data_IF_279389000969
#
_entry.id   IF_279389000969
#
_cell.length_a   1.000
_cell.length_b   1.000
_cell.length_c   1.000
_cell.angle_alpha   90.00
_cell.angle_beta   90.00
_cell.angle_gamma   90.00
#
_symmetry.space_group_name_H-M   'P 1'
#
loop_
_entity.id
_entity.type
_entity.pdbx_description
1 polymer ?
#
# COMPACT_ATOMS: atom_id res chain seq x y z
N UNK A 1 -6.97 45.49 13.63
CA UNK A 1 -5.99 44.35 14.44
C UNK A 1 -6.58 43.07 13.75
N UNK A 2 -6.15 42.18 13.02
CA UNK A 2 -7.34 40.97 12.57
C UNK A 2 -7.04 39.46 13.64
N UNK A 3 -7.72 39.25 14.29
CA UNK A 3 -7.59 38.46 15.34
C UNK A 3 -7.04 36.95 14.95
N UNK A 4 -6.28 36.87 15.62
CA UNK A 4 -6.16 35.23 15.68
C UNK A 4 -6.61 34.11 16.02
N UNK A 5 -7.15 33.45 15.23
CA UNK A 5 -7.81 32.07 15.66
C UNK A 5 -7.27 30.78 15.87
N UNK A 6 -6.88 30.37 17.09
CA UNK A 6 -5.96 29.24 17.16
C UNK A 6 -6.36 27.65 16.67
N UNK A 7 -5.52 27.41 15.74
CA UNK A 7 -4.95 26.29 15.78
C UNK A 7 -5.33 25.17 14.86
N UNK A 8 -5.10 25.85 13.34
CA UNK A 8 -4.91 25.06 12.31
C UNK A 8 -3.52 24.35 11.92
N UNK A 9 -3.60 23.35 12.78
CA UNK A 9 -2.25 22.88 12.44
C UNK A 9 -2.30 21.56 11.14
N UNK A 10 -1.90 22.16 9.96
CA UNK A 10 -2.15 22.10 8.54
C UNK A 10 -1.23 20.18 8.80
N UNK A 11 -1.62 18.69 8.23
CA UNK A 11 -0.98 17.92 8.09
C UNK A 11 0.19 18.26 7.04
N UNK A 12 1.04 18.43 7.35
CA UNK A 12 2.10 18.49 6.12
C UNK A 12 2.35 17.59 4.96
N UNK A 13 1.17 17.54 4.23
CA UNK A 13 1.89 16.60 2.61
C UNK A 13 2.91 17.51 2.30
N UNK A 14 4.10 16.38 1.84
CA UNK A 14 5.00 16.15 1.16
C UNK A 14 4.84 16.48 -0.45
N UNK A 15 5.62 17.00 -1.11
CA UNK A 15 5.75 17.19 -2.40
C UNK A 15 5.93 15.73 -2.60
N UNK A 16 4.59 14.73 -3.61
CA UNK A 16 4.49 14.03 -4.18
C UNK A 16 5.99 13.53 -4.78
N UNK A 17 6.34 12.06 -4.35
CA UNK A 17 7.45 11.46 -5.39
C UNK A 17 7.10 11.60 -6.98
N UNK A 18 8.17 11.93 -7.67
CA UNK A 18 8.32 12.21 -8.94
C UNK A 18 8.24 10.93 -9.49
N UNK A 19 7.45 9.66 -8.91
CA UNK A 19 8.38 7.86 -9.14
C UNK A 19 6.80 7.34 -10.03
N UNK A 20 7.04 7.03 -10.77
CA UNK A 20 6.27 5.76 -11.27
C UNK A 20 6.07 4.47 -10.76
N UNK A 21 5.10 3.35 -10.65
CA UNK A 21 5.27 2.46 -10.08
C UNK A 21 4.78 1.21 -10.65
N UNK A 22 4.83 -0.15 -10.60
CA UNK A 22 4.32 -1.21 -10.93
C UNK A 22 4.35 -2.16 -10.17
N UNK A 23 2.69 -2.53 -9.61
CA UNK A 23 2.19 -3.11 -8.62
C UNK A 23 1.49 -4.36 -9.25
N UNK A 24 2.11 -5.57 -8.56
CA UNK A 24 1.98 -6.77 -9.35
C UNK A 24 1.28 -7.65 -8.14
N UNK A 25 0.16 -7.77 -7.63
CA UNK A 25 -0.63 -8.67 -6.48
C UNK A 25 -0.66 -10.32 -6.70
N UNK A 26 -0.08 -11.48 -6.50
CA UNK A 26 -0.31 -12.49 -6.68
C UNK A 26 -0.53 -13.47 -5.47
N UNK A 27 -1.84 -14.55 -6.05
CA UNK A 27 -2.31 -15.17 -5.12
C UNK A 27 -2.22 -16.42 -5.03
N UNK A 28 -0.84 -17.41 -4.09
CA UNK A 28 -0.17 -18.15 -3.73
C UNK A 28 -1.21 -18.99 -3.18
N UNK A 29 -1.09 -19.14 -1.51
CA UNK A 29 -1.68 -19.74 -0.86
C UNK A 29 -2.50 -18.83 0.03
N UNK A 30 -3.48 -18.04 -0.49
CA UNK A 30 -4.07 -17.34 0.32
C UNK A 30 -4.89 -17.81 2.06
N UNK A 31 -4.84 -17.43 3.08
CA UNK A 31 -5.62 -17.91 4.01
C UNK A 31 -7.03 -18.41 3.99
N UNK A 32 -7.95 -19.25 3.81
CA UNK A 32 -9.00 -19.12 3.54
C UNK A 32 -10.08 -18.14 4.77
N UNK A 33 -10.39 -18.81 5.55
CA UNK A 33 -11.34 -17.84 6.67
C UNK A 33 -10.36 -17.15 7.59
N UNK A 34 -9.57 -17.91 7.89
CA UNK A 34 -8.56 -17.18 9.27
C UNK A 34 -8.45 -16.27 8.67
N UNK A 35 -7.93 -14.88 9.16
CA UNK A 35 -7.14 -14.02 8.92
C UNK A 35 -5.26 -14.09 9.02
N UNK A 36 -5.01 -14.73 9.54
CA UNK A 36 -3.13 -15.03 9.12
C UNK A 36 -3.04 -16.04 8.23
N UNK A 37 -1.91 -15.32 7.53
CA UNK A 37 -1.38 -16.14 6.49
C UNK A 37 -0.48 -16.93 6.92
N UNK A 38 -0.51 -18.43 6.61
CA UNK A 38 0.84 -19.47 7.31
C UNK A 38 1.81 -19.46 6.26
N UNK A 39 2.66 -19.75 6.78
CA UNK A 39 3.80 -20.19 5.61
C UNK A 39 3.62 -21.36 4.81
N UNK A 40 3.92 -21.67 3.39
CA UNK A 40 3.50 -23.20 3.31
C UNK A 40 4.76 -23.14 2.08
N UNK A 41 5.47 -24.36 1.54
CA UNK A 41 6.21 -24.33 0.27
C UNK A 41 6.23 -23.44 -0.67
N UNK A 42 4.44 -23.39 -1.61
CA UNK A 42 4.44 -23.03 -2.69
C UNK A 42 4.73 -21.14 -2.29
N UNK A 43 4.27 -20.85 -0.83
CA UNK A 43 4.55 -19.42 -0.84
C UNK A 43 6.03 -19.19 -0.47
N UNK A 44 6.71 -19.95 0.13
CA UNK A 44 7.89 -20.30 0.17
C UNK A 44 8.97 -20.17 -1.61
N UNK A 45 8.10 -20.80 -2.24
CA UNK A 45 8.74 -20.75 -3.97
C UNK A 45 8.77 -19.73 -4.89
N UNK A 46 7.57 -19.62 -4.28
CA UNK A 46 7.16 -18.38 -5.15
C UNK A 46 7.59 -16.58 -4.86
N UNK A 47 8.02 -17.07 -3.59
CA UNK A 47 8.73 -15.52 -2.74
C UNK A 47 10.27 -15.90 -3.14
N UNK A 48 10.84 -16.56 -3.30
CA UNK A 48 11.84 -16.77 -4.15
C UNK A 48 12.13 -16.47 -5.37
N UNK A 49 10.85 -16.89 -6.31
CA UNK A 49 10.82 -16.54 -7.38
C UNK A 49 10.44 -15.09 -7.94
N UNK A 50 9.92 -14.52 -7.45
CA UNK A 50 9.69 -13.18 -7.35
C UNK A 50 10.64 -11.97 -6.81
N UNK A 51 11.40 -12.83 -5.99
CA UNK A 51 13.17 -11.58 -5.45
C UNK A 51 13.72 -11.85 -6.64
N UNK A 52 14.04 -13.35 -7.30
CA UNK A 52 15.26 -13.15 -8.76
C UNK A 52 14.64 -12.67 -9.29
N UNK A 53 12.97 -12.40 -9.99
CA UNK A 53 12.98 -11.42 -10.50
C UNK A 53 12.70 -9.96 -10.15
N UNK A 54 12.86 -9.50 -9.10
CA UNK A 54 12.63 -7.93 -8.63
C UNK A 54 14.38 -7.58 -8.76
N UNK A 55 15.32 -9.07 -8.47
CA UNK A 55 16.90 -8.43 -8.54
C UNK A 55 17.39 -8.57 -10.05
N UNK A 56 16.30 -9.14 -11.05
CA UNK A 56 16.90 -8.58 -12.57
C UNK A 56 16.15 -6.96 -12.83
N UNK A 57 14.75 -7.23 -11.80
CA UNK A 57 14.27 -5.69 -12.80
C UNK A 57 15.15 -4.32 -12.16
N UNK A 58 15.47 -4.70 -11.08
CA UNK A 58 16.95 -3.47 -10.35
C UNK A 58 17.53 -2.97 -10.99
N UNK A 59 18.02 -3.78 -12.28
CA UNK A 59 19.03 -3.74 -13.19
C UNK A 59 18.99 -2.72 -14.24
N UNK A 60 17.27 -2.58 -14.38
CA UNK A 60 16.66 -1.96 -15.54
C UNK A 60 17.46 -0.41 -15.35
N UNK A 61 17.75 0.42 -16.14
CA UNK A 61 18.01 2.01 -16.02
C UNK A 61 16.43 2.50 -15.41
N UNK A 62 15.56 2.04 -15.48
CA UNK A 62 14.42 2.93 -15.14
C UNK A 62 13.61 2.39 -13.98
N UNK A 63 14.33 1.34 -13.10
CA UNK A 63 14.03 1.29 -11.57
C UNK A 63 14.74 1.64 -10.95
N UNK A 64 14.21 2.54 -9.84
CA UNK A 64 14.40 3.32 -8.65
C UNK A 64 15.17 2.12 -7.72
N UNK A 65 14.10 1.14 -7.33
CA UNK A 65 13.75 0.04 -6.27
C UNK A 65 12.65 -1.19 -6.52
N UNK A 66 12.76 -2.41 -5.97
CA UNK A 66 11.87 -3.06 -6.14
C UNK A 66 11.56 -3.52 -4.45
N UNK A 67 10.74 -3.77 -3.99
CA UNK A 67 9.89 -4.48 -2.95
C UNK A 67 8.81 -5.67 -3.05
N UNK A 68 9.56 -6.58 -2.37
CA UNK A 68 8.50 -8.30 -2.38
C UNK A 68 8.00 -7.93 -1.25
N UNK A 69 6.60 -8.34 -1.13
CA UNK A 69 5.99 -8.39 0.07
C UNK A 69 4.99 -9.72 0.01
N UNK A 70 5.61 -9.85 1.69
CA UNK A 70 4.32 -11.31 1.98
C UNK A 70 3.84 -10.68 2.87
N UNK A 71 2.39 -11.30 2.62
CA UNK A 71 1.07 -10.84 3.87
C UNK A 71 2.04 -11.80 4.97
N UNK A 72 1.31 -10.87 6.24
CA UNK A 72 1.20 -11.73 7.64
C UNK A 72 -0.26 -11.73 7.62
N UNK A 73 -0.81 -10.47 7.71
CA UNK A 73 -2.15 -10.50 8.28
C UNK A 73 -3.53 -9.90 6.84
N UNK A 74 -4.61 -10.87 6.85
CA UNK A 74 -5.57 -10.56 5.72
C UNK A 74 -6.90 -10.76 6.26
N UNK A 75 -7.47 -9.25 7.16
CA UNK A 75 -8.93 -8.89 7.22
C UNK A 75 -9.50 -9.94 6.55
N UNK A 76 -10.83 -10.80 7.34
CA UNK A 76 -12.12 -11.62 6.02
C UNK A 76 -13.13 -10.66 5.57
N UNK A 77 -12.82 -9.25 4.58
CA UNK A 77 -13.12 -8.65 3.95
C UNK A 77 -14.16 -9.06 2.98
N UNK A 78 -15.33 -9.48 2.54
CA UNK A 78 -15.58 -9.93 1.31
C UNK A 78 -15.64 -8.93 0.10
N UNK A 79 -14.90 -9.57 -0.70
CA UNK A 79 -14.20 -8.77 -2.33
C UNK A 79 -13.40 -7.71 -1.65
N UNK A 80 -12.44 -8.20 -0.59
CA UNK A 80 -10.68 -7.98 -0.33
C UNK A 80 -9.85 -8.60 -1.20
N UNK A 81 -8.35 -8.07 -1.56
CA UNK A 81 -7.32 -8.70 -2.39
C UNK A 81 -6.93 -9.59 -1.88
N UNK A 82 -6.84 -10.96 -2.19
CA UNK A 82 -6.00 -11.98 -1.86
C UNK A 82 -4.62 -12.11 -1.76
N UNK A 83 -4.12 -10.83 -1.83
CA UNK A 83 -2.66 -11.11 -2.99
C UNK A 83 -1.62 -11.31 -1.45
N UNK A 84 -1.06 -12.22 -1.29
CA UNK A 84 -0.55 -12.88 -0.39
C UNK A 84 1.26 -12.63 -0.55
N UNK A 85 1.16 -12.12 -2.04
CA UNK A 85 2.57 -11.93 -2.62
C UNK A 85 2.18 -10.78 -3.39
N UNK A 86 2.73 -9.86 -3.08
CA UNK A 86 2.93 -8.72 -3.89
C UNK A 86 4.69 -7.92 -4.16
N UNK A 87 4.66 -7.87 -5.45
CA UNK A 87 6.04 -7.05 -5.90
C UNK A 87 5.62 -5.08 -6.24
N UNK A 88 6.29 -4.38 -5.76
CA UNK A 88 6.36 -3.25 -5.35
C UNK A 88 6.95 -2.90 -6.65
N UNK A 89 7.60 -2.42 -7.95
CA UNK A 89 8.14 -1.76 -8.80
C UNK A 89 8.34 -0.14 -8.73
N UNK A 90 9.34 0.98 -8.19
CA UNK A 90 9.23 2.16 -7.94
C UNK A 90 10.02 2.51 -9.52
N UNK A 91 9.62 3.17 -10.16
CA UNK A 91 10.19 4.01 -11.42
C UNK A 91 11.25 4.99 -11.42
N UNK A 92 12.03 5.57 -12.03
CA UNK A 92 12.36 6.46 -12.31
C UNK A 92 11.05 8.03 -12.41
N UNK A 93 10.39 7.84 -12.90
CA UNK A 93 9.12 8.71 -13.61
C UNK A 93 7.87 7.57 -13.81
N UNK A 94 6.76 8.28 -13.81
CA UNK A 94 5.49 7.58 -14.75
C UNK A 94 5.65 6.70 -16.08
N UNK A 95 6.13 7.80 -16.83
CA UNK A 95 6.73 7.52 -18.11
C UNK A 95 7.72 6.54 -18.34
N UNK A 96 8.30 6.35 -17.37
CA UNK A 96 9.45 4.81 -17.53
C UNK A 96 8.30 3.65 -17.45
N UNK A 97 7.34 3.31 -16.50
CA UNK A 97 6.97 2.59 -16.62
C UNK A 97 6.43 1.95 -17.64
N UNK A 98 6.13 1.92 -18.88
CA UNK A 98 5.92 1.21 -20.09
C UNK A 98 7.54 0.39 -20.51
N UNK A 99 8.48 0.83 -19.86
CA UNK A 99 10.21 -0.15 -20.40
C UNK A 99 10.19 -1.02 -19.11
N UNK A 100 9.27 -1.21 -17.84
CA UNK A 100 9.78 -1.97 -17.14
C UNK A 100 8.34 -3.15 -17.83
N UNK A 101 7.15 -2.60 -18.06
CA UNK A 101 6.77 -3.61 -18.60
C UNK A 101 6.35 -4.40 -20.01
N UNK A 102 8.12 -3.63 -20.68
CA UNK A 102 8.51 -3.98 -21.81
C UNK A 102 9.58 -5.20 -21.82
N UNK A 103 10.10 -5.11 -20.50
CA UNK A 103 10.75 -5.91 -20.17
C UNK A 103 10.73 -7.69 -19.90
N UNK A 104 12.03 -8.79 -20.15
CA UNK A 104 11.32 -9.71 -20.04
C UNK A 104 11.46 -10.44 -18.50
N UNK A 105 12.13 -9.75 -17.91
CA UNK A 105 11.96 -9.88 -16.18
C UNK A 105 10.95 -9.80 -16.00
N UNK A 106 9.86 -8.85 -16.52
CA UNK A 106 8.39 -8.57 -16.09
C UNK A 106 7.87 -9.81 -16.71
N UNK A 107 8.03 -9.71 -17.98
CA UNK A 107 6.92 -11.02 -18.72
C UNK A 107 7.13 -12.33 -18.12
N UNK A 108 7.97 -13.08 -17.39
CA UNK A 108 8.57 -13.98 -16.38
C UNK A 108 7.02 -13.62 -15.30
N UNK A 109 6.86 -12.51 -14.73
CA UNK A 109 5.83 -12.93 -13.27
C UNK A 109 4.38 -13.20 -13.92
N UNK A 110 4.44 -14.36 -13.19
CA UNK A 110 2.47 -14.58 -13.26
C UNK A 110 1.69 -13.91 -11.61
N UNK A 111 1.28 -12.38 -12.27
CA UNK A 111 0.58 -11.69 -11.43
C UNK A 111 -1.16 -11.71 -11.53
N UNK A 112 -2.02 -12.04 -10.60
CA UNK A 112 -3.09 -11.32 -10.52
C UNK A 112 -4.13 -10.02 -10.86
N UNK A 113 -2.95 -9.45 -10.43
CA UNK A 113 -3.61 -8.03 -10.74
C UNK A 113 -2.01 -7.44 -10.64
N UNK A 114 -2.08 -6.79 -11.96
CA UNK A 114 -1.39 -5.66 -12.60
C UNK A 114 -1.88 -4.23 -12.67
N UNK A 115 -1.13 -3.17 -11.69
CA UNK A 115 -1.52 -1.64 -11.70
C UNK A 115 -0.24 -0.78 -11.92
N UNK A 116 -0.78 -0.04 -12.56
CA UNK A 116 0.67 1.29 -12.74
C UNK A 116 0.49 1.91 -12.03
N UNK A 117 0.85 2.81 -11.54
CA UNK A 117 0.43 3.96 -10.62
C UNK A 117 1.70 5.11 -10.32
N UNK A 118 1.07 6.69 -9.97
CA UNK A 118 1.80 7.45 -9.92
C UNK A 118 1.60 7.35 -8.38
N UNK A 119 2.51 8.19 -7.75
CA UNK A 119 2.39 8.77 -6.20
C UNK A 119 1.59 10.52 -6.43
N UNK A 120 0.46 10.72 -5.79
CA UNK A 120 -0.57 11.58 -6.04
C UNK A 120 -0.42 12.64 -4.77
N UNK A 121 -0.08 12.14 -3.40
CA UNK A 121 -0.03 12.77 -2.01
C UNK A 121 0.89 11.48 -1.28
N UNK A 122 1.20 12.33 -0.18
CA UNK A 122 2.36 11.47 0.70
C UNK A 122 2.38 12.56 2.04
N UNK A 123 2.80 11.99 3.02
CA UNK A 123 3.16 12.45 4.49
C UNK A 123 4.62 11.38 4.67
N UNK A 124 5.49 12.00 5.19
CA UNK A 124 7.20 11.24 5.82
C UNK A 124 7.48 10.70 4.93
N UNK A 125 8.34 9.51 5.47
CA UNK A 125 9.32 8.60 4.47
C UNK A 125 8.36 7.10 4.91
N UNK A 126 7.64 6.44 3.70
CA UNK A 126 7.34 5.20 3.75
C UNK A 126 8.56 4.40 3.96
N UNK A 127 9.46 4.08 4.93
CA UNK A 127 10.81 3.84 4.68
C UNK A 127 11.36 2.44 4.65
N UNK A 128 12.39 1.96 4.19
CA UNK A 128 12.84 0.74 4.11
C UNK A 128 13.25 -0.56 4.93
N UNK A 129 13.08 -0.11 6.33
CA UNK A 129 13.19 -1.22 7.51
C UNK A 129 12.60 -2.59 7.31
N UNK A 130 13.33 -3.13 7.34
CA UNK A 130 13.22 -4.79 7.31
C UNK A 130 12.84 -5.51 8.01
N UNK A 131 12.19 -5.09 9.56
CA UNK A 131 11.60 -5.19 10.42
C UNK A 131 10.03 -4.84 10.72
N UNK A 132 10.20 -4.00 9.52
CA UNK A 132 8.76 -2.90 9.75
C UNK A 132 7.79 -4.10 9.23
N UNK A 133 6.39 -3.22 9.71
CA UNK A 133 5.04 -4.20 9.15
C UNK A 133 3.91 -2.75 7.54
N UNK A 134 3.87 -2.96 7.16
CA UNK A 134 3.30 -2.35 6.01
C UNK A 134 2.31 -2.69 5.61
N UNK A 135 1.28 -1.68 5.84
CA UNK A 135 -0.26 -1.90 5.21
C UNK A 135 -0.27 -1.66 3.95
N UNK A 136 -0.72 -2.22 2.83
CA UNK A 136 -0.98 -1.69 1.56
C UNK A 136 -2.82 -1.53 1.97
N UNK A 137 -3.50 -0.47 1.62
CA UNK A 137 -4.83 -0.47 1.90
C UNK A 137 -5.55 -0.12 0.19
N UNK A 138 -6.08 -0.80 0.39
CA UNK A 138 -6.49 -0.86 -1.28
C UNK A 138 -8.28 -0.34 -1.33
N UNK A 139 -8.34 1.01 -1.95
CA UNK A 139 -9.46 1.78 -1.79
C UNK A 139 -10.50 1.04 -2.75
N UNK A 140 -11.84 0.59 -3.03
CA UNK A 140 -12.59 0.94 -4.18
C UNK A 140 -13.72 1.92 -3.61
N UNK A 141 -14.00 2.82 -4.49
CA UNK A 141 -14.55 3.82 -4.87
C UNK A 141 -15.13 4.56 -6.43
N UNK A 142 -16.79 5.13 -6.25
CA UNK A 142 -16.89 5.34 -7.50
C UNK A 142 -16.08 6.80 -8.56
N UNK A 143 -15.17 7.55 -7.59
CA UNK A 143 -14.72 8.68 -7.63
C UNK A 143 -13.28 8.81 -7.50
N UNK A 144 -12.16 8.46 -7.88
CA UNK A 144 -11.07 8.36 -7.67
C UNK A 144 -10.44 9.85 -6.82
N UNK A 145 -10.71 11.09 -7.42
CA UNK A 145 -10.22 12.35 -6.86
C UNK A 145 -10.88 12.12 -5.66
N UNK A 146 -12.01 12.63 -5.39
CA UNK A 146 -13.11 12.18 -4.18
C UNK A 146 -12.28 11.27 -3.07
N UNK A 147 -12.20 9.95 -3.65
CA UNK A 147 -11.41 9.26 -2.86
C UNK A 147 -10.06 9.62 -2.42
N UNK A 148 -9.07 10.33 -3.06
CA UNK A 148 -7.94 11.08 -2.52
C UNK A 148 -8.44 11.93 -1.56
N UNK A 149 -9.37 12.96 -2.04
CA UNK A 149 -9.79 14.15 -0.60
C UNK A 149 -10.38 13.65 0.21
N UNK A 150 -11.09 12.41 0.43
CA UNK A 150 -11.21 11.75 1.73
C UNK A 150 -10.36 11.54 2.54
N UNK A 151 -9.02 10.62 1.51
CA UNK A 151 -8.00 10.15 2.28
C UNK A 151 -7.06 10.94 2.95
N UNK A 152 -6.84 12.50 2.23
CA UNK A 152 -5.93 13.35 2.76
C UNK A 152 -6.82 14.29 3.97
N UNK A 153 -8.36 14.28 3.62
CA UNK A 153 -8.61 14.67 5.15
C UNK A 153 -8.24 13.63 6.41
N UNK A 154 -8.79 12.44 5.93
CA UNK A 154 -8.35 11.40 7.03
C UNK A 154 -6.98 11.37 7.76
N UNK A 155 -6.17 11.56 7.20
CA UNK A 155 -4.51 11.80 7.77
C UNK A 155 -4.21 12.35 8.87
N UNK A 156 -4.82 13.66 8.52
CA UNK A 156 -4.43 14.15 10.38
C UNK A 156 -4.70 13.41 11.59
N UNK A 157 -6.07 12.40 11.04
CA UNK A 157 -6.64 11.57 12.54
C UNK A 157 -5.56 10.63 12.79
N UNK A 158 -5.05 9.75 11.67
CA UNK A 158 -4.25 8.72 11.82
C UNK A 158 -3.01 9.25 12.29
N UNK A 159 -2.41 10.85 12.29
CA UNK A 159 -1.29 10.76 12.70
C UNK A 159 -1.75 11.47 13.95
N UNK A 160 -2.53 12.23 14.58
CA UNK A 160 -2.84 12.45 15.55
C UNK A 160 -3.02 11.20 16.85
N UNK A 161 -3.77 10.34 16.20
CA UNK A 161 -4.30 9.19 17.12
C UNK A 161 -3.97 7.79 16.79
N UNK A 162 -3.40 7.79 15.91
CA UNK A 162 -2.53 6.29 15.42
C UNK A 162 -1.71 6.37 15.91
N UNK A 163 -0.90 7.23 15.77
CA UNK A 163 0.86 7.55 15.51
C UNK A 163 1.41 6.95 14.18
N UNK A 164 1.08 7.43 13.17
CA UNK A 164 1.22 6.61 12.01
C UNK A 164 1.96 8.65 11.39
N UNK A 165 3.14 8.01 10.93
CA UNK A 165 4.01 9.44 10.54
C UNK A 165 4.54 9.36 8.95
N UNK A 166 3.61 8.46 8.43
CA UNK A 166 4.49 8.34 6.78
C UNK A 166 3.01 7.54 6.11
N UNK A 167 2.70 7.88 4.64
CA UNK A 167 2.08 7.55 3.88
C UNK A 167 2.16 7.46 2.35
N UNK A 168 2.24 6.58 1.57
CA UNK A 168 2.52 7.08 0.19
C UNK A 168 1.01 6.43 -0.32
N UNK A 169 0.54 7.50 -1.04
CA UNK A 169 -0.79 7.28 -1.96
C UNK A 169 -0.71 7.04 -3.12
N UNK A 170 -0.63 5.98 -4.01
CA UNK A 170 -0.83 5.35 -5.17
C UNK A 170 -2.11 5.89 -5.73
N UNK A 171 -2.33 6.38 -7.15
CA UNK A 171 -3.34 6.36 -7.60
C UNK A 171 -2.69 5.65 -9.10
N UNK A 172 -4.06 4.62 -9.82
CA UNK A 172 -3.82 4.10 -11.06
C UNK A 172 -3.50 5.03 -12.06
N UNK A 173 -2.51 4.73 -13.08
CA UNK A 173 -2.58 5.90 -14.07
C UNK A 173 -3.29 5.34 -15.14
N UNK A 174 -3.96 4.08 -15.17
CA UNK A 174 -5.20 3.79 -15.93
C UNK A 174 -6.19 3.06 -15.01
N UNK A 175 -7.78 2.72 -16.20
CA UNK A 175 -8.61 1.82 -15.14
C UNK A 175 -8.02 0.51 -14.44
N UNK A 176 -8.43 0.80 -13.16
CA UNK A 176 -8.03 -1.11 -11.82
C UNK A 176 -9.36 -0.79 -11.36
N UNK A 177 -9.07 -2.11 -10.66
CA UNK A 177 -9.79 -2.24 -9.78
C UNK A 177 -10.11 -1.63 -8.18
N UNK A 178 -9.01 -1.03 -8.01
CA UNK A 178 -9.07 -0.06 -6.94
C UNK A 178 -8.80 1.57 -7.19
N UNK A 179 -9.73 2.37 -6.73
CA UNK A 179 -9.36 3.88 -6.75
C UNK A 179 -8.48 4.45 -6.29
N UNK A 180 -7.56 4.10 -5.46
CA UNK A 180 -6.39 4.17 -4.64
C UNK A 180 -5.22 3.04 -3.89
N UNK A 181 -4.76 2.74 -3.99
CA UNK A 181 -3.55 2.33 -2.82
C UNK A 181 -2.93 2.76 -1.68
N UNK A 182 -3.35 2.85 -0.80
CA UNK A 182 -2.68 3.68 0.40
C UNK A 182 -0.80 2.40 0.78
N UNK A 183 -0.16 2.74 0.34
CA UNK A 183 1.34 2.17 1.15
C UNK A 183 1.84 2.89 2.66
N UNK A 184 1.21 2.51 3.47
CA UNK A 184 2.01 2.57 4.95
C UNK A 184 2.90 1.47 5.59
N UNK A 185 3.71 2.47 6.27
CA UNK A 185 4.55 1.30 7.59
C UNK A 185 3.67 1.48 8.35
N UNK A 186 2.99 0.95 9.72
CA UNK A 186 2.34 1.47 10.58
C UNK A 186 2.96 0.81 11.83
N UNK A 187 2.68 1.70 13.34
CA UNK A 187 3.30 1.30 14.20
C UNK A 187 3.05 0.32 14.84
N UNK A 188 4.27 -1.06 15.21
CA UNK A 188 3.66 -1.83 16.43
C UNK A 188 2.80 -2.85 15.76
N UNK A 189 2.60 -3.16 14.69
CA UNK A 189 2.29 -4.44 13.57
C UNK A 189 0.89 -4.19 14.14
N UNK A 190 0.12 -5.31 12.99
CA UNK A 190 -1.29 -5.21 12.82
C UNK A 190 -1.87 -5.45 13.92
N UNK A 191 -1.97 -6.29 14.49
CA UNK A 191 -2.52 -6.35 16.14
C UNK A 191 -2.80 -4.93 16.77
N UNK A 192 -2.09 -4.72 17.07
CA UNK A 192 -1.74 -2.73 17.87
C UNK A 192 -2.45 -1.74 17.08
N UNK A 193 -2.14 -1.55 15.57
CA UNK A 193 -2.41 -0.55 14.77
C UNK A 193 -3.84 -0.60 14.82
N UNK A 194 -4.66 -2.11 14.63
CA UNK A 194 -5.93 -2.28 14.29
C UNK A 194 -6.63 -1.87 15.91
N UNK A 195 -6.18 -2.61 17.18
CA UNK A 195 -6.63 -2.07 18.40
C UNK A 195 -6.62 -0.74 18.37
N UNK A 196 -5.55 0.01 18.50
CA UNK A 196 -5.30 1.83 18.27
C UNK A 196 -6.63 2.27 17.66
N UNK A 197 -7.12 1.71 16.51
CA UNK A 197 -7.95 2.75 15.82
C UNK A 197 -8.95 2.11 16.31
N UNK A 198 -9.57 0.56 16.29
CA UNK A 198 -11.03 0.23 16.94
C UNK A 198 -11.72 0.76 18.31
N UNK A 199 -10.86 1.26 18.86
CA UNK A 199 -10.93 1.11 20.90
C UNK A 199 -11.15 2.96 20.85
N UNK A 200 -11.29 3.68 19.51
CA UNK A 200 -11.40 5.17 19.84
C UNK A 200 -12.67 5.29 18.91
N UNK A 201 -13.90 6.17 19.41
CA UNK A 201 -15.16 6.10 19.11
C UNK A 201 -15.24 7.23 18.03
N UNK A 202 -14.55 8.16 17.55
CA UNK A 202 -13.61 8.46 16.33
C UNK A 202 -13.58 8.31 15.32
N UNK A 203 -13.06 6.78 15.43
CA UNK A 203 -12.87 6.19 14.01
C UNK A 203 -13.97 5.58 13.61
N UNK A 204 -14.87 5.37 14.38
CA UNK A 204 -16.44 4.84 13.66
C UNK A 204 -17.12 5.91 13.26
N UNK A 205 -17.18 7.31 13.44
CA UNK A 205 -18.37 8.75 13.54
C UNK A 205 -17.51 9.49 12.48
N UNK A 206 -16.10 9.37 12.33
CA UNK A 206 -15.37 10.32 11.36
C UNK A 206 -14.81 9.69 10.43
N UNK A 207 -14.01 8.44 10.79
CA UNK A 207 -13.04 7.75 9.68
C UNK A 207 -14.21 6.52 8.92
N UNK A 208 -14.98 6.00 9.72
CA UNK A 208 -15.75 5.16 8.62
C UNK A 208 -17.05 6.04 8.37
N UNK A 209 -17.36 6.83 8.59
CA UNK A 209 -18.34 8.36 8.42
C UNK A 209 -17.92 8.82 7.00
N UNK A 210 -16.68 9.40 6.86
CA UNK A 210 -15.92 9.80 5.87
C UNK A 210 -15.91 9.01 4.36
N UNK A 211 -15.40 7.59 4.83
CA UNK A 211 -15.38 6.52 4.19
C UNK A 211 -17.14 6.45 2.92
N UNK A 212 -17.88 6.30 4.31
CA UNK A 212 -19.23 5.96 3.54
C UNK A 212 -19.95 7.21 3.29
N UNK A 213 -19.81 8.02 3.23
CA UNK A 213 -20.30 9.84 2.56
C UNK A 213 -20.03 9.45 0.97
N UNK A 214 -18.64 9.17 0.52
CA UNK A 214 -17.98 8.94 -0.91
C UNK A 214 -18.50 7.62 -1.38
N UNK A 215 -19.06 6.79 -0.59
CA UNK A 215 -19.19 5.18 -1.36
C UNK A 215 -17.88 4.33 -1.14
N UNK A 216 -16.45 4.91 -0.51
CA UNK A 216 -15.51 4.46 -0.40
C UNK A 216 -15.60 3.47 0.55
N UNK A 217 -14.56 2.44 -0.09
CA UNK A 217 -14.30 1.40 1.01
C UNK A 217 -12.53 0.85 1.17
N UNK A 218 -12.49 0.81 2.57
CA UNK A 218 -11.17 0.39 2.47
C UNK A 218 -10.74 -1.39 2.32
N UNK A 219 -9.87 -2.10 2.11
CA UNK A 219 -9.59 -3.29 2.10
C UNK A 219 -8.08 -3.20 2.27
N UNK A 220 -7.68 -3.13 3.74
CA UNK A 220 -6.39 -3.25 3.89
C UNK A 220 -5.43 -4.77 4.05
N UNK A 221 -4.96 -4.77 3.15
CA UNK A 221 -3.58 -6.38 3.87
C UNK A 221 -2.61 -5.86 4.41
N UNK A 222 -2.10 -6.47 5.30
CA UNK A 222 -0.82 -6.31 5.99
C UNK A 222 0.33 -7.18 5.77
N UNK A 223 1.68 -6.34 5.55
CA UNK A 223 2.74 -6.95 5.16
C UNK A 223 3.71 -6.76 5.74
N UNK A 224 4.87 -7.88 5.43
CA UNK A 224 6.43 -7.84 5.93
C UNK A 224 7.14 -7.52 4.52
N UNK A 225 8.50 -6.87 4.59
CA UNK A 225 9.28 -7.27 3.15
C UNK A 225 9.54 -8.72 3.61
N UNK A 226 9.63 -9.23 2.20
CA UNK A 226 10.51 -10.79 2.16
C UNK A 226 11.93 -10.26 1.48
N UNK A 227 12.36 -10.65 3.11
CA UNK A 227 14.00 -10.68 2.92
C UNK A 227 14.38 -12.52 2.69
N UNK A 228 15.63 -12.81 2.60
CA UNK A 228 16.69 -13.68 1.88
C UNK A 228 17.28 -13.95 3.82
N UNK A 229 16.48 -15.20 4.58
CA UNK A 229 17.34 -15.41 5.03
C UNK A 229 18.60 -16.36 5.18
N UNK A 230 19.82 -15.86 4.81
CA UNK A 230 20.84 -16.44 3.86
C UNK A 230 20.93 -17.86 5.22
N UNK A 231 20.68 -18.96 4.78
CA UNK A 231 20.81 -20.01 5.02
C UNK A 231 22.22 -20.02 6.08
#
# INVERSE_FOLDING_TARGET
MPSNRPGQHRTDFLEPRPYGYVYVGASIAPPGRAPLVRRSRELDDALVEFRGIAEELERLPAVVATTVYEAVFMPPLPGGPRFDVVLLVTTTAPEAVPDVLDSDPYRRLDGELVMTAENTSRIGETGDDPSATFLLNHFTAPDPERAQAVWEGLTRWYTDVVGVDNSTLLRPLTEAPYALVNHVRIPGGPGRFLFAQFRRPSFYRHVRGALKAEGMLARPVFYRRAFHRRA
#
